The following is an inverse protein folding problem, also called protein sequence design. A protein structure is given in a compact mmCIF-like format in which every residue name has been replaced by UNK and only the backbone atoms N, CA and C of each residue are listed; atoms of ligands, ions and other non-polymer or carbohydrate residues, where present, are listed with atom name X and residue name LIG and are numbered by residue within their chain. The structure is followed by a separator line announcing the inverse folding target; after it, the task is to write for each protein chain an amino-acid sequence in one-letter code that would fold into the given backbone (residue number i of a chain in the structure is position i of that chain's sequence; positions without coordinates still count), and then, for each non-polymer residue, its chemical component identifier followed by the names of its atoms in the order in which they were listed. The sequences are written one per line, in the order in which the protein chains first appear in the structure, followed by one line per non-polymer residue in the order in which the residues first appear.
data_IF_050875334686
#
_entry.id   IF_050875334686
#
_cell.length_a   1.000
_cell.length_b   1.000
_cell.length_c   1.000
_cell.angle_alpha   90.00
_cell.angle_beta   90.00
_cell.angle_gamma   90.00
#
_symmetry.space_group_name_H-M   'P 1'
#
loop_
_entity.id
_entity.type
_entity.pdbx_description
1 polymer ?
#
# COMPACT_ATOMS: atom_id res chain seq x y z
N UNK A 1 8.60 12.11 -16.80
CA UNK A 1 7.70 11.19 -17.00
C UNK A 1 8.30 11.04 -18.56
N UNK A 2 8.18 9.84 -19.69
CA UNK A 2 7.98 9.53 -20.87
C UNK A 2 6.23 9.96 -21.23
N UNK A 3 6.16 10.60 -22.80
CA UNK A 3 4.99 10.89 -23.03
C UNK A 3 4.45 9.80 -23.45
N UNK A 4 4.82 8.36 -24.27
CA UNK A 4 3.79 6.96 -23.88
C UNK A 4 3.57 6.28 -22.66
N UNK A 5 4.19 6.93 -21.49
CA UNK A 5 3.65 6.65 -20.24
C UNK A 5 2.01 7.64 -19.65
N UNK A 6 2.47 8.96 -20.08
CA UNK A 6 1.60 10.16 -19.97
C UNK A 6 0.17 9.58 -20.63
N UNK A 7 0.36 9.63 -21.36
CA UNK A 7 -0.80 9.11 -22.52
C UNK A 7 -1.82 7.70 -22.20
N UNK A 8 -1.31 6.67 -21.67
CA UNK A 8 -1.61 5.49 -20.98
C UNK A 8 -2.06 5.95 -19.96
N UNK A 9 -1.52 6.93 -19.05
CA UNK A 9 -1.65 6.96 -17.90
C UNK A 9 -2.97 8.40 -17.76
N UNK A 10 -3.75 8.80 -18.86
CA UNK A 10 -4.33 9.78 -19.30
C UNK A 10 -5.74 8.86 -19.74
N UNK A 11 -5.66 8.07 -20.75
CA UNK A 11 -6.49 7.12 -21.23
C UNK A 11 -7.07 6.67 -20.13
N UNK A 12 -6.54 5.62 -19.62
CA UNK A 12 -6.88 4.65 -18.50
C UNK A 12 -7.71 5.80 -17.35
N UNK A 13 -7.66 6.89 -16.91
CA UNK A 13 -7.88 7.83 -16.33
C UNK A 13 -9.26 8.25 -16.70
N UNK A 14 -9.41 8.63 -18.29
CA UNK A 14 -10.81 8.78 -18.84
C UNK A 14 -11.70 7.45 -18.89
N UNK A 15 -11.32 6.41 -19.07
CA UNK A 15 -11.91 5.24 -19.33
C UNK A 15 -12.56 5.19 -17.80
N UNK A 16 -11.88 5.42 -16.65
CA UNK A 16 -12.18 5.11 -15.00
C UNK A 16 -12.69 6.00 -14.67
N UNK A 17 -13.49 7.09 -15.32
CA UNK A 17 -13.74 8.16 -14.85
C UNK A 17 -15.09 7.84 -14.82
N UNK A 18 -16.32 7.32 -15.53
CA UNK A 18 -17.26 6.79 -15.14
C UNK A 18 -17.83 6.04 -13.72
N UNK A 19 -16.67 4.85 -14.44
CA UNK A 19 -17.16 3.79 -12.63
C UNK A 19 -16.42 4.64 -11.57
N UNK A 20 -15.60 5.54 -11.37
CA UNK A 20 -15.20 6.80 -10.29
C UNK A 20 -16.12 7.09 -9.74
N UNK A 21 -16.91 7.77 -10.59
CA UNK A 21 -18.14 8.82 -10.30
C UNK A 21 -19.07 8.08 -9.42
N UNK A 22 -19.43 6.62 -10.09
CA UNK A 22 -20.57 6.00 -9.59
C UNK A 22 -20.23 5.37 -8.07
N UNK A 23 -19.03 4.84 -8.23
CA UNK A 23 -18.24 4.53 -7.14
C UNK A 23 -18.20 5.09 -5.95
N UNK A 24 -17.62 6.74 -5.92
CA UNK A 24 -17.57 7.71 -5.52
C UNK A 24 -19.03 8.07 -4.81
N UNK A 25 -19.92 8.19 -5.41
CA UNK A 25 -21.32 8.36 -5.18
C UNK A 25 -22.00 7.29 -4.03
N UNK A 26 -21.66 6.38 -4.08
CA UNK A 26 -22.23 5.49 -3.38
C UNK A 26 -21.02 5.34 -2.00
N UNK A 27 -19.45 5.68 -2.10
CA UNK A 27 -19.00 6.08 -0.97
C UNK A 27 -19.17 7.17 0.14
N UNK A 28 -20.15 8.32 -0.62
CA UNK A 28 -20.29 9.45 -0.02
C UNK A 28 -21.36 9.06 0.66
N UNK A 29 -22.50 8.07 0.20
CA UNK A 29 -23.70 7.43 0.82
C UNK A 29 -22.96 6.71 2.16
N UNK A 30 -22.41 5.87 2.17
CA UNK A 30 -21.72 4.74 2.84
C UNK A 30 -20.98 6.09 4.42
N UNK A 31 -20.25 7.00 3.58
CA UNK A 31 -19.13 7.55 4.64
C UNK A 31 -19.83 8.49 5.34
N UNK A 32 -21.11 9.33 5.08
CA UNK A 32 -22.14 9.99 5.67
C UNK A 32 -22.96 9.57 6.16
N UNK A 33 -23.30 8.32 5.94
CA UNK A 33 -24.59 7.48 6.43
C UNK A 33 -23.62 6.85 8.40
N UNK A 34 -22.40 6.91 8.26
CA UNK A 34 -21.81 6.00 9.22
C UNK A 34 -20.47 6.44 10.08
N UNK A 35 -20.30 7.67 9.73
CA UNK A 35 -18.97 8.49 9.96
C UNK A 35 -19.47 9.89 9.54
N UNK A 36 -19.58 10.59 11.03
CA UNK A 36 -19.64 12.73 10.14
C UNK A 36 -18.14 12.66 10.02
N UNK A 37 -17.98 13.30 8.95
CA UNK A 37 -16.96 14.16 8.40
C UNK A 37 -16.31 14.31 6.97
N UNK A 38 -15.52 14.21 6.26
CA UNK A 38 -14.66 14.40 4.96
C UNK A 38 -14.88 13.10 4.58
N UNK A 39 -15.08 12.57 3.29
CA UNK A 39 -15.20 11.81 2.74
C UNK A 39 -13.77 11.29 2.09
N UNK A 40 -13.10 12.50 1.52
CA UNK A 40 -11.75 11.90 1.40
C UNK A 40 -10.52 12.02 2.32
N UNK A 41 -9.87 11.19 2.77
CA UNK A 41 -8.49 10.99 3.23
C UNK A 41 -7.16 11.53 2.35
N UNK A 42 -6.84 12.73 3.42
CA UNK A 42 -5.22 12.93 2.61
C UNK A 42 -4.15 12.85 3.19
N UNK A 43 -3.45 12.23 2.64
CA UNK A 43 -2.11 12.02 3.22
C UNK A 43 -0.84 12.58 2.65
N UNK A 44 -0.01 13.12 3.07
CA UNK A 44 1.45 13.48 2.69
C UNK A 44 2.29 12.69 2.57
N UNK A 45 2.74 11.92 0.99
CA UNK A 45 3.94 11.51 0.53
C UNK A 45 5.09 11.87 0.00
N UNK A 46 6.33 11.21 -0.05
CA UNK A 46 6.94 11.22 -1.67
C UNK A 46 6.89 11.13 -2.54
N UNK A 47 7.38 11.70 -3.70
CA UNK A 47 7.18 11.44 -5.17
C UNK A 47 8.04 12.09 -5.86
N UNK A 48 7.85 12.45 -7.24
CA UNK A 48 9.44 12.14 -7.80
C UNK A 48 10.09 13.11 -7.47
N UNK A 49 11.52 12.87 -7.36
CA UNK A 49 12.90 13.63 -6.92
C UNK A 49 12.58 14.17 -5.32
N UNK A 50 12.20 13.50 -4.96
CA UNK A 50 11.82 13.65 -3.27
C UNK A 50 10.71 14.41 -3.15
N UNK A 51 10.50 15.37 -3.97
CA UNK A 51 8.80 16.29 -4.00
C UNK A 51 7.55 15.55 -3.01
N UNK A 52 7.69 16.66 -2.04
CA UNK A 52 5.57 15.92 -1.22
C UNK A 52 4.87 16.40 -1.76
N UNK A 53 4.10 15.70 -1.79
CA UNK A 53 2.37 15.81 -2.35
C UNK A 53 1.55 15.28 -1.69
N UNK A 54 0.21 15.68 -2.24
CA UNK A 54 -0.75 14.72 -1.18
C UNK A 54 -1.79 13.56 -1.92
N UNK A 55 -1.73 12.51 -1.46
CA UNK A 55 -2.36 11.05 -1.76
C UNK A 55 -3.75 11.58 -1.63
N UNK A 56 -5.36 11.18 -2.16
CA UNK A 56 -6.26 11.10 -1.75
C UNK A 56 -6.41 9.62 -1.94
N UNK A 57 -7.59 9.49 -0.89
CA UNK A 57 -8.33 7.86 -0.62
C UNK A 57 -9.70 8.45 -0.12
N UNK A 58 -10.45 6.78 -0.18
CA UNK A 58 -11.32 7.22 0.48
C UNK A 58 -11.39 7.40 1.88
N UNK A 59 -11.95 7.46 2.78
CA UNK A 59 -12.09 7.81 4.12
C UNK A 59 -12.67 6.58 4.36
N UNK A 60 -11.95 5.55 5.21
CA UNK A 60 -12.79 3.94 5.66
C UNK A 60 -12.19 3.49 7.44
N UNK A 61 -12.00 4.71 7.96
CA UNK A 61 -11.49 5.25 9.14
C UNK A 61 -12.08 5.92 9.80
N UNK A 62 -12.20 5.84 11.35
CA UNK A 62 -12.65 7.15 12.44
C UNK A 62 -11.95 8.08 12.24
N UNK A 63 -12.60 9.59 12.50
CA UNK A 63 -11.28 10.35 12.52
C UNK A 63 -10.57 10.57 13.34
N UNK A 64 -10.86 10.01 14.87
CA UNK A 64 -9.84 9.89 15.95
C UNK A 64 -8.79 8.72 16.29
N UNK A 65 -8.77 7.83 15.06
CA UNK A 65 -7.73 6.70 14.69
C UNK A 65 -6.39 6.88 14.98
N UNK A 66 -5.54 6.89 15.78
CA UNK A 66 -3.80 7.21 15.99
C UNK A 66 -2.89 6.93 15.18
N UNK A 67 -2.17 7.68 14.55
CA UNK A 67 -1.22 7.36 13.22
C UNK A 67 -0.36 7.14 14.26
N UNK A 68 0.43 7.27 15.43
CA UNK A 68 1.46 7.52 15.81
C UNK A 68 1.80 5.75 15.95
N UNK A 69 1.25 4.46 15.70
CA UNK A 69 1.55 3.20 15.21
C UNK A 69 2.25 3.12 14.56
N UNK A 70 2.09 3.83 12.88
CA UNK A 70 2.57 3.48 11.74
C UNK A 70 4.47 3.70 11.88
N UNK A 71 4.51 4.98 12.57
CA UNK A 71 6.40 4.83 12.89
C UNK A 71 6.94 3.80 13.54
N UNK A 72 6.19 3.51 14.66
CA UNK A 72 6.76 2.54 15.41
C UNK A 72 7.02 1.57 14.76
N UNK A 73 5.61 0.78 13.92
CA UNK A 73 5.59 -0.31 13.39
C UNK A 73 6.76 -0.21 12.04
N UNK A 74 6.78 0.36 11.21
CA UNK A 74 7.61 1.11 9.91
C UNK A 74 9.46 0.92 10.60
N UNK A 75 9.95 1.35 11.85
CA UNK A 75 10.85 1.11 12.36
C UNK A 75 11.06 -0.10 12.52
N UNK A 76 10.40 -0.73 12.89
CA UNK A 76 10.36 -2.07 13.23
C UNK A 76 10.55 -3.31 12.34
N UNK A 77 9.72 -2.91 11.36
CA UNK A 77 9.86 -3.73 9.71
C UNK A 77 11.18 -3.26 8.78
N UNK A 78 12.51 -1.81 9.39
CA UNK A 78 13.57 -1.51 8.87
C UNK A 78 14.41 -2.34 9.49
N UNK A 79 13.94 -2.43 10.89
CA UNK A 79 15.00 -2.96 11.59
C UNK A 79 15.09 -4.65 11.46
N UNK A 80 14.11 -5.48 11.22
CA UNK A 80 13.89 -6.83 10.89
C UNK A 80 14.03 -7.44 10.36
N UNK A 81 13.77 -6.22 8.84
CA UNK A 81 13.94 -6.46 7.78
C UNK A 81 13.02 -8.05 7.54
N UNK A 82 11.37 -7.58 8.79
CA UNK A 82 10.23 -8.61 8.17
C UNK A 82 9.42 -8.53 6.88
N UNK A 83 9.02 -9.67 6.64
CA UNK A 83 7.85 -9.59 5.63
C UNK A 83 6.94 -8.39 5.99
N UNK A 84 6.26 -7.20 4.85
CA UNK A 84 5.60 -6.48 4.67
C UNK A 84 3.78 -6.85 4.92
N UNK A 85 3.96 -6.84 6.19
CA UNK A 85 2.58 -6.93 6.83
C UNK A 85 1.91 -5.84 6.63
N UNK A 86 0.56 -5.80 6.27
CA UNK A 86 -0.48 -4.45 6.87
C UNK A 86 -1.12 -4.84 8.03
N UNK A 87 -0.95 -3.71 8.92
CA UNK A 87 -1.41 -3.47 10.17
C UNK A 87 -2.61 -3.62 10.21
N UNK A 88 -3.51 -3.69 9.45
CA UNK A 88 -4.76 -3.86 9.13
C UNK A 88 -5.44 -5.11 9.58
N UNK A 89 -5.03 -5.48 11.52
CA UNK A 89 -5.97 -7.30 11.92
C UNK A 89 -7.37 -6.57 11.43
N UNK A 90 -8.40 -7.82 10.62
CA UNK A 90 -9.27 -7.84 10.79
C UNK A 90 -10.32 -7.41 11.68
N UNK A 91 -9.75 -7.73 12.68
CA UNK A 91 -10.98 -6.43 14.01
C UNK A 91 -10.42 -4.63 14.21
N UNK A 92 -10.28 -4.46 13.40
CA UNK A 92 -9.76 -3.28 14.04
C UNK A 92 -10.49 -2.20 14.00
N UNK A 93 -10.85 -2.19 15.36
CA UNK A 93 -12.05 -0.89 15.62
C UNK A 93 -12.41 0.60 14.75
N UNK A 94 -10.77 1.01 14.54
CA UNK A 94 -10.63 2.14 13.80
C UNK A 94 -11.33 2.31 12.45
N UNK A 95 -12.19 1.01 11.71
CA UNK A 95 -12.50 0.84 10.28
C UNK A 95 -14.02 1.11 10.55
N UNK A 96 -14.59 1.93 9.54
CA UNK A 96 -16.00 2.21 9.58
C UNK A 96 -16.58 0.63 8.69
N UNK A 97 -17.43 0.55 9.37
CA UNK A 97 -18.31 -0.52 8.98
C UNK A 97 -18.94 -1.01 7.70
N UNK A 98 -18.27 -2.31 7.24
CA UNK A 98 -18.08 -2.81 6.14
C UNK A 98 -16.37 -2.03 4.97
N UNK A 99 -16.02 -1.22 5.53
CA UNK A 99 -14.96 -0.93 4.59
C UNK A 99 -13.39 -1.75 4.47
N UNK A 100 -13.87 -2.96 5.60
CA UNK A 100 -12.59 -3.72 5.25
C UNK A 100 -12.33 -4.41 3.81
N UNK A 101 -13.71 -4.45 3.38
CA UNK A 101 -13.28 -5.39 1.98
C UNK A 101 -12.90 -3.94 0.69
N UNK A 102 -13.48 -2.94 1.00
CA UNK A 102 -12.62 -1.42 0.07
C UNK A 102 -10.87 -1.54 0.41
N UNK A 103 -10.49 -2.02 2.20
CA UNK A 103 -8.93 -1.69 2.06
C UNK A 103 -8.37 -3.24 1.44
N UNK A 104 -9.29 -4.34 1.56
CA UNK A 104 -8.86 -5.76 1.06
C UNK A 104 -8.67 -5.52 -0.40
N UNK A 105 -9.80 -4.88 -1.06
CA UNK A 105 -9.69 -4.50 -2.66
C UNK A 105 -8.70 -3.54 -3.16
N UNK A 106 -8.15 -3.00 -2.64
CA UNK A 106 -7.28 -1.63 -2.75
C UNK A 106 -8.02 -0.50 -3.38
N UNK A 107 -9.92 -0.31 -3.37
CA UNK A 107 -10.74 0.09 -3.95
C UNK A 107 -10.97 1.92 -2.97
N UNK A 108 -10.60 2.16 -2.17
CA UNK A 108 -10.50 2.79 -0.91
C UNK A 108 -9.38 3.44 -1.75
N UNK A 109 -8.29 3.00 -2.41
CA UNK A 109 -6.84 3.87 -3.17
C UNK A 109 -7.69 4.45 -4.85
N UNK A 110 -8.69 4.28 -5.29
CA UNK A 110 -9.27 4.48 -6.54
C UNK A 110 -9.15 6.40 -6.68
N UNK A 111 -9.54 7.26 -5.52
CA UNK A 111 -9.11 8.78 -5.71
C UNK A 111 -7.96 9.32 -5.90
N UNK A 112 -6.58 8.46 -5.75
CA UNK A 112 -5.68 8.58 -6.25
C UNK A 112 -4.93 8.67 -8.07
N UNK A 113 -6.68 8.05 -8.62
CA UNK A 113 -6.41 8.76 -9.75
C UNK A 113 -6.28 10.35 -10.37
N UNK A 114 -7.17 10.92 -9.34
CA UNK A 114 -6.81 12.72 -9.54
C UNK A 114 -5.57 12.68 -9.47
N UNK A 115 -4.28 11.83 -8.64
CA UNK A 115 -3.48 12.18 -8.18
C UNK A 115 -2.37 11.68 -9.99
N UNK A 116 -3.23 11.10 -10.73
CA UNK A 116 -2.39 10.49 -11.63
C UNK A 116 -2.94 11.25 -12.86
N UNK A 117 -4.24 11.90 -13.00
CA UNK A 117 -4.33 12.85 -13.57
C UNK A 117 -3.78 14.04 -13.73
N UNK A 118 -2.90 14.99 -12.22
CA UNK A 118 -2.18 15.74 -12.19
C UNK A 118 -0.87 15.35 -12.62
N UNK A 119 -0.40 14.31 -12.90
CA UNK A 119 0.89 13.96 -13.05
C UNK A 119 1.86 13.68 -11.85
N UNK A 120 1.51 14.18 -10.67
CA UNK A 120 1.66 13.80 -9.26
C UNK A 120 1.85 12.24 -9.33
N UNK A 121 1.03 11.12 -9.81
CA UNK A 121 1.28 9.86 -9.94
C UNK A 121 1.79 9.12 -10.83
N UNK A 122 1.84 8.14 -11.50
CA UNK A 122 1.17 7.44 -12.57
C UNK A 122 0.01 5.85 -12.17
N UNK A 123 0.13 5.69 -13.45
CA UNK A 123 -0.88 4.29 -12.78
C UNK A 123 0.12 2.74 -12.61
N UNK A 124 1.23 2.88 -13.17
CA UNK A 124 2.67 2.03 -12.59
C UNK A 124 3.78 2.73 -11.98
N UNK A 125 4.34 2.46 -10.74
CA UNK A 125 5.68 2.54 -10.38
C UNK A 125 5.89 2.21 -9.20
N UNK A 126 6.83 2.99 -8.59
CA UNK A 126 7.43 2.83 -6.69
C UNK A 126 6.02 3.20 -6.06
N UNK A 127 5.55 2.29 -5.12
CA UNK A 127 4.42 3.07 -3.94
C UNK A 127 5.03 4.02 -3.46
N UNK A 128 4.23 5.73 -3.37
CA UNK A 128 4.45 6.92 -2.59
C UNK A 128 4.91 6.24 -1.23
N UNK A 129 5.86 6.62 -0.84
CA UNK A 129 6.74 6.61 0.83
C UNK A 129 5.81 7.41 1.17
N UNK A 130 5.89 7.31 2.92
CA UNK A 130 5.93 8.23 3.99
C UNK A 130 6.35 9.14 3.93
N UNK A 131 7.02 10.27 4.41
CA UNK A 131 7.89 11.12 4.55
C UNK A 131 8.94 10.63 5.43
N UNK A 132 8.72 10.01 6.71
CA UNK A 132 9.60 9.54 7.80
C UNK A 132 10.33 7.96 7.28
N UNK A 133 9.70 7.56 6.32
CA UNK A 133 9.80 6.10 5.67
C UNK A 133 11.18 6.70 5.02
N UNK A 134 11.05 7.89 4.12
CA UNK A 134 12.04 9.21 3.33
C UNK A 134 13.15 9.35 4.09
N UNK A 135 12.90 9.80 5.03
CA UNK A 135 13.98 10.67 5.71
C UNK A 135 15.26 9.42 6.46
N UNK A 136 14.63 8.29 6.78
CA UNK A 136 15.11 6.42 7.03
C UNK A 136 15.69 5.96 6.30
N UNK A 137 15.57 6.17 4.79
CA UNK A 137 15.99 5.66 3.51
C UNK A 137 17.50 6.03 3.38
N UNK A 138 18.51 5.10 3.04
CA UNK A 138 19.57 4.98 2.46
C UNK A 138 19.80 5.34 0.88
N UNK A 139 20.96 6.12 0.21
CA UNK A 139 20.94 6.72 -0.89
C UNK A 139 20.44 5.66 -1.90
N UNK A 140 20.85 4.56 -1.56
CA UNK A 140 20.35 3.58 -2.87
C UNK A 140 19.02 3.30 -2.72
N UNK A 141 18.34 3.56 -1.36
CA UNK A 141 16.98 2.76 -1.44
C UNK A 141 16.27 4.25 -1.96
N UNK A 142 16.35 5.99 -2.28
CA UNK A 142 15.82 6.90 -2.36
C UNK A 142 16.06 6.96 -3.93
N UNK A 143 16.79 6.29 -4.54
CA UNK A 143 16.48 5.64 -6.19
C UNK A 143 15.19 5.34 -6.73
N UNK A 144 14.23 4.74 -5.62
CA UNK A 144 13.25 4.76 -6.36
C UNK A 144 12.09 5.71 -6.33
N UNK A 145 12.57 6.97 -5.83
CA UNK A 145 11.98 8.53 -6.34
C UNK A 145 12.35 8.78 -7.67
N UNK A 146 13.12 8.73 -7.84
CA UNK A 146 13.71 9.11 -9.55
C UNK A 146 12.49 8.93 -10.78
N UNK A 147 11.63 8.22 -10.37
CA UNK A 147 10.58 8.31 -11.29
C UNK A 147 9.35 8.17 -10.76
N UNK A 148 7.80 8.77 -11.33
CA UNK A 148 6.91 8.96 -10.98
C UNK A 148 6.49 7.99 -9.93
N UNK A 149 5.19 8.17 -8.84
CA UNK A 149 5.00 6.70 -8.25
C UNK A 149 4.05 6.65 -8.49
N UNK A 150 3.41 5.13 -8.53
CA UNK A 150 2.41 4.85 -9.10
C UNK A 150 1.30 4.26 -8.14
N UNK A 151 0.14 3.81 -8.89
CA UNK A 151 -0.54 3.09 -8.05
C UNK A 151 -0.77 1.20 -8.14
N UNK A 152 -0.31 1.04 -9.19
CA UNK A 152 0.00 -0.61 -8.77
C UNK A 152 1.87 -0.11 -9.48
N UNK A 153 2.45 -1.40 -8.79
CA UNK A 153 4.34 -1.14 -8.91
C UNK A 153 4.76 -2.97 -9.06
N UNK A 154 6.20 -2.95 -9.54
CA UNK A 154 6.43 -4.21 -9.34
C UNK A 154 6.51 -5.32 -8.48
N UNK A 155 7.08 -4.53 -6.99
CA UNK A 155 6.71 -5.12 -6.14
C UNK A 155 5.09 -5.94 -5.31
N UNK A 156 4.18 -5.16 -6.12
CA UNK A 156 2.73 -5.25 -5.84
C UNK A 156 2.56 -6.41 -6.23
N UNK A 157 2.94 -6.49 -7.21
CA UNK A 157 2.35 -8.07 -8.35
C UNK A 157 3.37 -8.96 -8.07
N UNK A 158 4.88 -8.94 -7.64
CA UNK A 158 6.02 -10.21 -7.74
C UNK A 158 5.63 -10.68 -6.07
N UNK A 159 4.33 -10.54 -5.29
CA UNK A 159 4.06 -11.47 -4.09
C UNK A 159 3.90 -10.70 -2.91
N UNK A 160 4.16 -8.90 -2.95
CA UNK A 160 3.04 -7.94 -2.13
C UNK A 160 3.83 -8.62 -0.54
N UNK A 161 3.09 -9.21 0.30
CA UNK A 161 2.57 -9.77 1.69
C UNK A 161 3.72 -10.36 2.02
N UNK A 162 4.62 -11.83 1.07
CA UNK A 162 5.90 -12.11 1.06
C UNK A 162 7.21 -11.77 0.76
N UNK A 163 7.25 -10.66 0.14
CA UNK A 163 8.39 -9.84 0.02
C UNK A 163 8.92 -9.37 1.84
N UNK A 164 10.23 -9.41 1.85
CA UNK A 164 10.87 -8.53 2.52
C UNK A 164 10.68 -6.92 2.48
N UNK A 165 10.86 -6.13 3.90
CA UNK A 165 11.30 -4.22 3.52
C UNK A 165 12.37 -4.30 2.37
N UNK A 166 13.24 -5.09 2.25
CA UNK A 166 14.91 -4.61 1.34
C UNK A 166 14.20 -5.19 0.46
N UNK A 167 13.47 -6.10 -0.35
CA UNK A 167 13.08 -6.86 -1.38
C UNK A 167 12.12 -6.01 -2.29
N UNK A 168 11.53 -5.57 -1.16
CA UNK A 168 10.55 -4.43 -1.89
C UNK A 168 11.14 -3.59 -2.24
N UNK A 169 11.99 -2.64 -1.89
CA UNK A 169 12.63 -1.28 -2.20
C UNK A 169 13.71 -1.54 -3.18
N UNK A 170 14.49 -3.11 -3.36
CA UNK A 170 15.15 -3.67 -4.28
C UNK A 170 14.16 -3.72 -5.57
N UNK A 171 13.00 -4.22 -5.50
CA UNK A 171 11.85 -4.06 -6.98
C UNK A 171 11.47 -3.01 -7.31
N UNK A 172 11.23 -1.91 -6.58
CA UNK A 172 11.21 -0.41 -6.90
C UNK A 172 12.02 0.05 -7.71
N UNK A 173 13.60 0.16 -7.18
CA UNK A 173 14.92 0.61 -7.69
C UNK A 173 14.92 -0.11 -8.78
N UNK A 174 14.77 -1.27 -9.02
CA UNK A 174 14.67 -1.89 -10.53
C UNK A 174 14.07 -1.44 -11.55
N UNK A 175 12.50 -1.53 -10.87
CA UNK A 175 11.55 -0.88 -12.12
C UNK A 175 11.74 0.48 -12.39
N UNK A 176 12.46 1.55 -11.53
CA UNK A 176 12.75 2.58 -11.74
C UNK A 176 13.81 2.64 -12.92
N UNK A 177 14.91 1.93 -12.43
CA UNK A 177 15.87 1.85 -14.18
C UNK A 177 15.74 1.43 -15.23
N UNK A 178 14.85 0.46 -14.84
CA UNK A 178 14.60 -0.71 -16.71
C UNK A 178 13.27 -0.60 -17.04
N UNK A 179 12.14 0.51 -16.27
CA UNK A 179 10.59 1.33 -16.86
C UNK A 179 10.47 1.17 -18.41
N UNK A 180 9.92 0.50 -18.81
CA UNK A 180 9.56 0.32 -20.16
C UNK A 180 7.71 0.04 -20.80
N UNK A 181 7.47 0.47 -21.22
CA UNK A 181 5.87 0.31 -21.89
C UNK A 181 5.39 -1.06 -21.89
N UNK A 182 6.21 -2.18 -22.46
CA UNK A 182 5.49 -3.77 -21.97
C UNK A 182 5.96 -4.05 -20.36
N UNK A 183 6.85 -3.50 -19.72
CA UNK A 183 6.96 -3.91 -18.45
C UNK A 183 5.66 -2.91 -17.81
N UNK A 184 5.19 -1.85 -17.98
CA UNK A 184 4.18 -1.27 -17.47
C UNK A 184 3.14 -1.92 -18.08
N UNK A 185 2.63 -2.46 -19.06
CA UNK A 185 1.44 -3.07 -19.76
C UNK A 185 1.11 -4.52 -18.74
N UNK A 186 2.75 -5.21 -18.76
CA UNK A 186 2.79 -6.42 -18.16
C UNK A 186 2.13 -6.15 -16.23
N UNK A 187 2.76 -5.10 -15.81
CA UNK A 187 2.52 -5.05 -14.40
C UNK A 187 0.66 -4.59 -14.36
N UNK A 188 0.42 -4.01 -15.38
CA UNK A 188 -1.35 -3.15 -15.49
C UNK A 188 -2.13 -5.12 -15.60
N UNK A 189 -1.44 -5.57 -16.64
CA UNK A 189 -2.59 -7.25 -16.63
C UNK A 189 -2.28 -8.00 -15.14
N UNK A 190 -1.19 -7.79 -14.64
CA UNK A 190 -0.45 -8.67 -13.74
C UNK A 190 -1.48 -8.22 -12.07
N UNK A 191 -2.08 -7.00 -11.91
CA UNK A 191 -2.47 -6.42 -10.75
C UNK A 191 -3.84 -6.55 -10.22
N UNK A 192 -5.07 -6.89 -11.71
CA UNK A 192 -6.09 -7.65 -11.49
C UNK A 192 -5.95 -9.29 -10.46
N UNK A 193 -5.01 -10.04 -10.95
CA UNK A 193 -5.04 -10.99 -10.23
C UNK A 193 -4.36 -11.14 -9.10
N UNK A 194 -3.47 -10.11 -8.87
CA UNK A 194 -2.50 -9.84 -7.44
C UNK A 194 -3.36 -9.37 -6.75
N UNK A 195 -4.82 -8.47 -7.10
CA UNK A 195 -5.75 -8.19 -6.02
C UNK A 195 -7.06 -9.48 -5.36
N UNK A 196 -6.72 -10.06 -6.63
CA UNK A 196 -7.87 -10.97 -6.14
C UNK A 196 -7.09 -12.05 -5.25
N UNK A 197 -5.62 -12.48 -5.20
CA UNK A 197 -5.27 -12.89 -4.49
C UNK A 197 -5.21 -12.49 -2.69
N UNK A 198 -4.87 -11.30 -3.22
CA UNK A 198 -4.71 -10.29 -1.90
C UNK A 198 -6.34 -10.07 -0.94
N UNK A 199 -7.48 -10.39 -1.77
CA UNK A 199 -8.90 -10.35 -1.17
C UNK A 199 -9.11 -11.81 -0.67
N UNK A 200 -8.15 -13.00 -1.19
CA UNK A 200 -8.43 -14.20 -0.58
C UNK A 200 -7.86 -14.11 0.61
N UNK A 201 -6.60 -14.14 0.65
CA UNK A 201 -5.54 -13.68 2.00
C UNK A 201 -6.20 -13.48 2.86
N UNK A 202 -6.69 -12.14 2.90
CA UNK A 202 -7.06 -11.14 3.40
C UNK A 202 -8.82 -11.88 3.94
N UNK A 203 -9.30 -12.16 3.09
CA UNK A 203 -10.77 -13.47 3.70
C UNK A 203 -10.26 -14.90 4.61
N UNK A 204 -8.92 -15.38 4.34
CA UNK A 204 -8.79 -16.23 4.62
C UNK A 204 -8.15 -15.77 6.62
N UNK A 205 -7.60 -15.15 5.90
CA UNK A 205 -6.71 -14.68 7.27
C UNK A 205 -7.98 -13.86 8.51
N UNK A 206 -8.92 -13.23 8.12
CA UNK A 206 -9.87 -13.42 8.67
C UNK A 206 -10.49 -14.32 9.80
N UNK A 207 -11.19 -15.38 8.72
CA UNK A 207 -11.97 -16.52 9.11
C UNK A 207 -10.82 -17.38 10.06
N UNK A 208 -9.35 -17.41 10.23
CA UNK A 208 -8.27 -17.95 10.84
C UNK A 208 -8.65 -17.45 12.38
N UNK A 209 -8.48 -15.99 12.35
CA UNK A 209 -8.57 -14.87 13.60
C UNK A 209 -9.84 -15.09 14.09
N UNK A 210 -10.89 -15.72 13.75
CA UNK A 210 -12.66 -15.80 14.29
C UNK A 210 -12.48 -16.83 15.01
N UNK A 211 -11.74 -17.79 14.84
CA UNK A 211 -11.48 -19.57 15.31
C UNK A 211 -10.70 -19.30 16.25
N UNK A 212 -9.57 -18.57 16.17
CA UNK A 212 -8.65 -18.59 17.43
C UNK A 212 -8.83 -17.47 18.49
N UNK A 213 -9.29 -17.34 19.41
CA UNK A 213 -9.98 -16.31 20.43
C UNK A 213 -8.34 -16.03 21.13
N UNK A 214 -6.99 -15.93 20.42
CA UNK A 214 -6.27 -15.84 20.72
C UNK A 214 -5.61 -14.57 20.45
N UNK A 215 -5.57 -13.97 21.78
CA UNK A 215 -4.84 -12.51 21.06
C UNK A 215 -3.41 -12.57 21.06
N UNK A 216 -3.01 -12.15 19.43
CA UNK A 216 -1.73 -11.91 19.30
C UNK A 216 -0.92 -11.38 20.38
N UNK A 217 -0.33 -12.14 20.85
CA UNK A 217 0.87 -11.87 21.96
C UNK A 217 2.41 -11.77 21.22
N UNK A 218 2.39 -10.16 20.98
CA UNK A 218 3.98 -10.08 21.10
C UNK A 218 5.52 -10.74 21.46
N UNK A 219 5.12 -11.29 22.49
CA UNK A 219 6.48 -11.66 22.99
C UNK A 219 6.59 -13.11 22.94
N UNK A 220 5.79 -13.85 22.17
CA UNK A 220 6.69 -15.21 21.50
C UNK A 220 7.59 -14.83 20.46
N UNK A 221 8.05 -14.15 20.37
CA UNK A 221 9.47 -14.26 19.25
C UNK A 221 10.84 -14.44 20.32
N UNK A 222 10.68 -14.37 21.59
CA UNK A 222 12.00 -14.31 22.45
C UNK A 222 12.95 -15.36 22.45
N UNK A 223 11.91 -16.46 22.32
CA UNK A 223 12.30 -17.69 23.01
C UNK A 223 13.00 -19.01 22.14
N UNK A 224 13.47 -17.88 21.12
CA UNK A 224 13.73 -19.20 19.52
C UNK A 224 14.97 -18.96 19.35
N UNK A 225 16.05 -18.39 20.58
CA UNK A 225 17.88 -18.12 20.30
C UNK A 225 18.24 -18.74 21.42
N UNK A 226 17.78 -19.26 22.14
CA UNK A 226 18.51 -20.30 23.47
C UNK A 226 18.89 -21.47 23.43
N UNK A 227 18.62 -22.06 22.37
CA UNK A 227 19.10 -23.45 22.52
C UNK A 227 19.91 -23.71 21.06
N UNK A 228 21.23 -23.20 21.20
CA UNK A 228 22.65 -23.50 20.51
C UNK A 228 24.16 -22.64 20.57
N UNK A 229 24.11 -23.37 22.10
CA UNK A 229 25.56 -22.82 22.71
C UNK A 229 26.06 -24.77 23.75
N UNK A 230 25.41 -25.77 23.08
CA UNK A 230 26.32 -26.61 23.84
C UNK A 230 27.29 -27.61 22.35
N UNK A 231 28.06 -27.62 22.22
CA UNK A 231 29.19 -28.32 21.32
C UNK A 231 30.27 -28.79 22.31
N UNK A 232 30.42 -29.89 22.95
CA UNK A 232 31.64 -30.41 23.72
C UNK A 232 32.70 -31.02 22.60
N UNK A 233 33.99 -30.53 22.28
CA UNK A 233 35.01 -31.07 21.45
C UNK A 233 35.64 -30.06 20.41
#
# INVERSE_FOLDING_TARGET
MPYWKRSIDLMCCLVALPVLSIFGLFMVIITKAFSPGPIFFRQERIGLGGRKFKIYKFRTMHLNSEVSSHATHFKALVNTNAPMMKLDNVSDRRLIFGCWLLRASGLDELPQMINVFRGEMSLVGPRPCLPIEYELFQDWQKKRCIVVPGLTGLWQVSGKNRLTFEQMIQLDVRYARTRSFSQDIKIILMTAPALIVQIIDTYVGRSESQNTNVPFDMTKSRDTKEISSASPF
#
